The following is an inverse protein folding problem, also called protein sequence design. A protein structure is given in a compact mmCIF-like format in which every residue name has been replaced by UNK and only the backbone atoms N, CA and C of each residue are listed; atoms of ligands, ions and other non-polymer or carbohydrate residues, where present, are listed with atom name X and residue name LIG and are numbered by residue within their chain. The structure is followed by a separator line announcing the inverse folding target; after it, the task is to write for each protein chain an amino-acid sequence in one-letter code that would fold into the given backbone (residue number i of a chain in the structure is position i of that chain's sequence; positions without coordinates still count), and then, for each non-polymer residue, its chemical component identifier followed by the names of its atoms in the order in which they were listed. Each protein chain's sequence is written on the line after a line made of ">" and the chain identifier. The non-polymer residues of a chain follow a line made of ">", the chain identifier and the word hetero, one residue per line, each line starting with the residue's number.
data_IF_708163445195
#
_entry.id   IF_708163445195
#
_cell.length_a   1.000
_cell.length_b   1.000
_cell.length_c   1.000
_cell.angle_alpha   90.00
_cell.angle_beta   90.00
_cell.angle_gamma   90.00
#
_symmetry.space_group_name_H-M   'P 1'
#
loop_
_entity.id
_entity.type
_entity.pdbx_description
1 polymer ?
#
# COMPACT_ATOMS: atom_id res chain seq x y z
N UNK A 1 -4.62 11.53 -14.66
CA UNK A 1 -3.67 10.25 -13.96
C UNK A 1 -4.50 9.50 -13.59
N UNK A 2 -5.23 9.89 -12.17
CA UNK A 2 -5.81 8.83 -11.63
C UNK A 2 -7.46 7.84 -12.71
N UNK A 3 -7.92 9.09 -13.25
CA UNK A 3 -8.55 7.92 -14.34
C UNK A 3 -8.33 7.54 -15.25
N UNK A 4 -7.27 7.39 -15.78
CA UNK A 4 -5.94 7.14 -16.84
C UNK A 4 -5.54 5.70 -16.33
N UNK A 5 -4.95 5.80 -14.87
CA UNK A 5 -5.06 3.96 -14.28
C UNK A 5 -5.90 3.27 -14.20
N UNK A 6 -7.48 3.73 -13.55
CA UNK A 6 -8.49 3.11 -13.40
C UNK A 6 -8.89 2.85 -15.04
N UNK A 7 -8.93 3.62 -16.20
CA UNK A 7 -9.47 2.97 -17.36
C UNK A 7 -8.19 2.57 -18.03
N UNK A 8 -7.17 1.90 -17.67
CA UNK A 8 -5.83 1.09 -18.35
C UNK A 8 -6.16 -0.15 -17.67
N UNK A 9 -6.29 -0.31 -16.61
CA UNK A 9 -6.13 -1.22 -15.22
C UNK A 9 -7.53 -2.03 -15.80
N UNK A 10 -6.93 -3.34 -15.82
CA UNK A 10 -8.44 -4.53 -16.51
C UNK A 10 -9.21 -4.96 -15.78
N UNK A 11 -9.02 -4.51 -14.37
CA UNK A 11 -9.38 -5.17 -13.00
C UNK A 11 -10.70 -4.27 -13.43
N UNK A 12 -10.86 -3.31 -13.78
CA UNK A 12 -11.95 -2.38 -14.09
C UNK A 12 -12.60 -2.66 -15.45
N UNK A 13 -13.92 -3.41 -15.15
CA UNK A 13 -14.74 -3.59 -16.72
C UNK A 13 -15.90 -2.50 -17.21
N UNK A 14 -16.26 -1.43 -16.19
CA UNK A 14 -17.15 -0.47 -16.93
C UNK A 14 -16.81 0.85 -15.96
N UNK A 15 -17.11 2.00 -16.28
CA UNK A 15 -17.18 2.84 -15.93
C UNK A 15 -18.74 3.87 -16.12
N UNK A 16 -18.82 4.72 -15.13
CA UNK A 16 -20.40 5.54 -15.34
C UNK A 16 -20.20 7.27 -14.42
N UNK A 17 -21.02 8.06 -14.21
CA UNK A 17 -21.17 9.28 -13.64
C UNK A 17 -22.11 8.71 -12.83
N UNK A 18 -21.97 9.88 -11.67
CA UNK A 18 -23.06 9.67 -10.63
C UNK A 18 -22.42 10.56 -10.04
N UNK A 19 -23.48 11.25 -9.45
CA UNK A 19 -23.56 12.36 -8.50
C UNK A 19 -24.03 12.11 -6.87
N UNK A 20 -22.82 12.10 -5.79
CA UNK A 20 -22.38 11.62 -4.49
C UNK A 20 -22.32 12.63 -3.85
N UNK A 21 -23.40 13.02 -3.14
CA UNK A 21 -23.15 14.16 -1.91
C UNK A 21 -23.09 15.31 -2.67
N UNK A 22 -23.96 15.44 -4.25
CA UNK A 22 -23.72 16.41 -4.64
C UNK A 22 -22.51 17.02 -5.50
N UNK A 23 -21.50 15.69 -5.45
CA UNK A 23 -20.41 16.14 -6.67
C UNK A 23 -20.21 15.08 -7.61
N UNK A 24 -19.97 15.34 -8.81
CA UNK A 24 -20.02 14.68 -9.94
C UNK A 24 -18.83 14.15 -9.79
N UNK A 25 -18.90 12.47 -9.84
CA UNK A 25 -18.04 11.35 -9.67
C UNK A 25 -17.89 10.46 -11.09
N UNK A 26 -16.85 9.71 -11.55
CA UNK A 26 -16.42 8.85 -12.35
C UNK A 26 -16.90 7.41 -11.26
N UNK A 27 -17.73 6.42 -10.97
CA UNK A 27 -17.32 5.32 -10.79
C UNK A 27 -16.56 4.49 -11.51
N UNK A 28 -16.10 3.75 -10.62
CA UNK A 28 -15.61 2.13 -11.54
C UNK A 28 -15.85 0.98 -11.01
N UNK A 29 -16.35 0.20 -11.82
CA UNK A 29 -16.98 -1.44 -11.33
C UNK A 29 -15.78 -1.98 -12.04
N UNK A 30 -14.70 -2.35 -10.56
CA UNK A 30 -13.92 -3.75 -11.13
C UNK A 30 -14.56 -4.80 -10.23
N UNK A 31 -13.62 -6.19 -11.04
CA UNK A 31 -13.85 -7.69 -10.22
C UNK A 31 -12.20 -8.17 -9.90
N UNK A 32 -12.29 -7.98 -8.49
CA UNK A 32 -11.56 -8.16 -7.33
C UNK A 32 -11.37 -9.96 -7.57
N UNK A 33 -12.05 -10.67 -8.09
CA UNK A 33 -11.93 -12.25 -8.24
C UNK A 33 -11.20 -12.24 -9.15
N UNK A 34 -11.33 -11.76 -10.77
CA UNK A 34 -10.76 -12.04 -11.54
C UNK A 34 -8.76 -11.84 -11.54
N UNK A 35 -8.42 -11.09 -10.31
CA UNK A 35 -7.04 -11.43 -10.19
C UNK A 35 -6.79 -12.09 -9.05
N UNK A 36 -7.99 -12.13 -7.89
CA UNK A 36 -7.83 -13.38 -6.91
C UNK A 36 -7.66 -14.71 -7.55
N UNK A 37 -7.99 -15.17 -8.56
CA UNK A 37 -8.16 -16.27 -8.81
C UNK A 37 -6.75 -16.55 -9.97
N UNK A 38 -5.86 -15.33 -10.28
CA UNK A 38 -5.35 -15.72 -11.25
C UNK A 38 -3.61 -14.68 -10.82
N UNK A 39 -3.36 -14.77 -9.61
CA UNK A 39 -2.46 -14.50 -8.48
C UNK A 39 -1.38 -15.29 -8.69
N UNK A 40 -0.75 -15.42 -8.97
CA UNK A 40 0.10 -16.51 -8.50
C UNK A 40 0.60 -16.52 -7.03
N UNK A 41 0.54 -17.62 -6.04
CA UNK A 41 0.65 -18.22 -5.05
C UNK A 41 2.39 -18.26 -4.86
N UNK A 42 3.08 -17.45 -5.18
CA UNK A 42 4.50 -17.71 -4.42
C UNK A 42 4.87 -18.76 -3.34
N UNK A 43 4.20 -18.98 -2.24
CA UNK A 43 4.59 -19.72 -1.49
C UNK A 43 3.07 -19.38 -0.48
N UNK A 44 3.21 -20.25 0.78
CA UNK A 44 1.80 -20.25 1.44
C UNK A 44 1.69 -19.17 2.75
N UNK A 45 2.95 -18.56 2.80
CA UNK A 45 2.78 -17.20 3.28
C UNK A 45 2.89 -15.95 2.62
N UNK A 46 2.45 -15.77 0.82
CA UNK A 46 1.64 -14.72 0.12
C UNK A 46 0.49 -14.69 -0.20
N UNK A 47 -0.31 -13.51 0.84
CA UNK A 47 -1.75 -13.28 0.27
C UNK A 47 -1.77 -12.57 -1.15
N UNK A 48 -3.18 -13.44 -1.72
CA UNK A 48 -3.41 -12.92 -2.93
C UNK A 48 -3.82 -11.70 -2.86
N UNK A 49 -3.51 -11.00 -4.12
CA UNK A 49 -3.76 -9.72 -4.74
C UNK A 49 -4.90 -9.15 -4.23
N UNK A 50 -5.17 -8.21 -3.24
CA UNK A 50 -5.75 -7.70 -3.30
C UNK A 50 -5.90 -5.78 -2.99
N UNK A 51 -6.62 -5.06 -4.16
CA UNK A 51 -6.61 -3.68 -4.40
C UNK A 51 -7.19 -2.92 -3.39
N UNK A 52 -5.97 -1.93 -2.80
CA UNK A 52 -6.81 -0.85 -1.98
C UNK A 52 -7.54 -0.22 -2.79
N UNK A 53 -8.56 0.38 -2.45
CA UNK A 53 -9.51 1.67 -3.09
C UNK A 53 -8.36 2.56 -4.01
N UNK A 54 -8.20 3.62 -5.25
CA UNK A 54 -7.66 4.23 -5.87
C UNK A 54 -7.59 5.22 -4.83
N UNK A 55 -8.78 5.80 -4.64
CA UNK A 55 -8.74 7.35 -3.55
C UNK A 55 -8.33 6.86 -2.64
N UNK A 56 -8.13 5.54 -1.80
CA UNK A 56 -7.30 5.46 -0.75
C UNK A 56 -5.76 5.40 -0.46
N UNK A 57 -5.61 4.61 -1.81
CA UNK A 57 -4.49 5.17 -2.15
C UNK A 57 -3.59 6.41 -2.39
N UNK A 58 -4.75 7.31 -3.28
CA UNK A 58 -4.46 8.71 -3.30
C UNK A 58 -4.37 9.54 -2.17
N UNK A 59 -5.13 9.48 -1.01
CA UNK A 59 -5.37 10.21 0.14
C UNK A 59 -4.22 9.45 1.14
N UNK A 60 -3.51 8.45 0.73
CA UNK A 60 -2.44 7.39 1.99
C UNK A 60 -1.76 8.14 1.25
N UNK A 61 -0.92 8.46 -0.52
CA UNK A 61 0.15 9.45 -0.48
C UNK A 61 0.09 10.76 -0.43
N UNK A 62 -1.29 11.37 -0.83
CA UNK A 62 -1.36 12.90 0.08
C UNK A 62 -1.09 12.68 1.48
N UNK A 63 -0.97 11.74 2.32
CA UNK A 63 -0.84 12.06 3.52
C UNK A 63 0.57 11.95 4.25
N UNK A 64 1.46 11.08 2.87
CA UNK A 64 2.53 11.14 3.12
C UNK A 64 3.70 12.03 2.84
N UNK A 65 2.79 12.75 1.42
CA UNK A 65 3.34 14.32 1.36
C UNK A 65 3.23 15.35 2.52
N UNK A 66 2.24 15.60 2.57
CA UNK A 66 1.81 16.12 3.75
C UNK A 66 3.02 16.35 4.81
N UNK A 67 3.39 14.69 5.22
CA UNK A 67 3.99 14.73 6.62
C UNK A 67 5.79 14.61 5.90
N UNK A 68 6.06 15.59 4.84
CA UNK A 68 7.35 15.55 4.47
C UNK A 68 7.97 14.20 3.85
N UNK A 69 7.50 13.34 3.66
CA UNK A 69 7.96 12.45 2.98
C UNK A 69 8.50 12.75 1.68
N UNK A 70 9.54 11.91 1.18
CA UNK A 70 10.28 12.14 0.03
C UNK A 70 10.21 11.31 -0.93
N UNK A 71 9.73 9.76 -0.19
CA UNK A 71 10.08 8.51 -1.16
C UNK A 71 8.72 7.93 -0.76
N UNK A 72 7.69 7.05 -1.15
CA UNK A 72 7.06 6.07 -1.26
C UNK A 72 7.65 4.50 -1.63
N UNK A 73 7.92 3.92 -0.78
CA UNK A 73 8.13 2.78 -1.36
C UNK A 73 6.69 1.40 -0.74
N UNK A 74 5.93 1.02 -1.70
CA UNK A 74 5.21 0.39 -1.77
C UNK A 74 5.66 -1.20 -1.84
N UNK A 75 5.30 -1.85 -0.63
CA UNK A 75 5.83 -3.35 -0.42
C UNK A 75 4.75 -4.34 -0.56
N UNK A 76 4.89 -5.30 -1.41
CA UNK A 76 3.58 -6.19 -1.84
C UNK A 76 2.59 -5.21 -2.62
N UNK A 77 3.25 -4.70 -3.49
CA UNK A 77 2.32 -3.65 -4.10
C UNK A 77 1.49 -3.78 -5.42
N UNK A 78 1.18 -5.33 -5.60
CA UNK A 78 -0.07 -5.71 -6.32
C UNK A 78 0.42 -4.86 -7.78
N UNK A 79 -0.83 -3.75 -8.12
CA UNK A 79 -0.95 -3.70 -9.06
C UNK A 79 -0.06 -2.36 -9.07
N UNK A 80 0.39 -1.98 -8.31
CA UNK A 80 1.11 -0.41 -7.74
C UNK A 80 0.77 0.57 -7.22
N UNK A 81 -0.67 1.08 -7.57
CA UNK A 81 -1.54 1.99 -7.15
C UNK A 81 -1.30 2.81 -6.09
N UNK A 82 -0.59 2.83 -4.94
CA UNK A 82 -0.16 3.46 -3.80
C UNK A 82 1.08 4.18 -4.21
N UNK A 83 2.13 3.29 -4.97
CA UNK A 83 3.48 3.84 -5.80
C UNK A 83 2.86 4.76 -6.61
N UNK A 84 1.55 4.45 -7.53
CA UNK A 84 1.26 5.29 -8.82
C UNK A 84 0.70 6.71 -8.10
N UNK A 85 0.20 6.75 -6.97
CA UNK A 85 -0.53 7.72 -6.29
C UNK A 85 0.53 8.50 -6.00
N UNK A 86 1.61 8.34 -5.07
CA UNK A 86 2.58 8.75 -4.31
C UNK A 86 3.32 9.58 -5.55
N UNK A 87 3.31 8.72 -6.85
CA UNK A 87 3.89 9.49 -8.43
C UNK A 87 3.34 10.85 -8.79
N UNK A 88 1.69 10.65 -8.82
CA UNK A 88 0.56 11.49 -9.16
C UNK A 88 1.03 12.93 -7.85
N UNK A 89 1.25 12.41 -6.83
CA UNK A 89 1.70 13.68 -6.37
C UNK A 89 3.15 14.41 -6.22
N UNK A 90 3.86 13.57 -7.39
CA UNK A 90 5.16 14.49 -7.37
C UNK A 90 6.50 13.54 -6.67
N UNK A 91 6.30 12.94 -5.89
CA UNK A 91 7.15 11.83 -5.19
C UNK A 91 8.02 10.71 -6.08
N UNK A 92 8.90 10.65 -5.44
CA UNK A 92 9.57 9.49 -5.98
C UNK A 92 9.19 8.60 -5.03
N UNK A 93 8.41 7.22 -6.17
CA UNK A 93 7.66 6.43 -5.99
C UNK A 93 8.35 4.83 -5.95
N UNK A 94 8.73 3.73 -5.61
CA UNK A 94 8.99 2.57 -5.66
C UNK A 94 8.28 1.52 -5.45
N UNK A 95 7.86 0.76 -6.30
CA UNK A 95 7.17 -0.76 -6.43
C UNK A 95 7.63 -1.75 -5.97
N UNK A 96 7.74 -2.64 -5.27
CA UNK A 96 8.10 -3.83 -4.85
C UNK A 96 7.49 -5.34 -4.55
N UNK A 97 7.59 -6.23 -6.14
CA UNK A 97 6.29 -6.88 -5.96
C UNK A 97 6.99 -8.27 -6.68
N UNK A 98 6.32 -9.62 -5.46
CA UNK A 98 6.75 -10.53 -6.27
C UNK A 98 6.70 -11.55 -7.14
N UNK A 99 5.37 -11.27 -7.12
CA UNK A 99 4.58 -11.37 -8.86
C UNK A 99 4.97 -10.87 -10.06
N UNK A 100 5.46 -11.71 -10.85
CA UNK A 100 5.96 -10.86 -12.35
C UNK A 100 5.10 -10.35 -13.44
N UNK A 101 3.80 -10.90 -13.27
CA UNK A 101 2.47 -10.64 -13.93
C UNK A 101 2.02 -8.94 -13.27
N UNK A 102 1.99 -9.26 -12.16
CA UNK A 102 1.53 -7.86 -11.74
C UNK A 102 2.94 -6.75 -11.88
N UNK A 103 3.89 -6.86 -11.55
CA UNK A 103 4.47 -6.47 -12.30
C UNK A 103 4.86 -5.58 -14.05
N UNK A 104 4.24 -6.69 -14.67
CA UNK A 104 4.46 -6.30 -16.13
C UNK A 104 3.03 -5.68 -16.35
N UNK A 105 1.62 -5.48 -15.39
CA UNK A 105 0.84 -5.04 -15.10
C UNK A 105 1.30 -3.63 -14.53
N UNK A 106 1.81 -3.48 -13.53
CA UNK A 106 2.02 -2.37 -13.36
C UNK A 106 3.22 -1.39 -14.56
N UNK A 107 3.79 -2.13 -15.06
CA UNK A 107 4.35 -1.21 -15.98
C UNK A 107 4.03 -0.70 -17.14
N UNK A 108 2.63 -1.53 -17.93
CA UNK A 108 1.47 -1.23 -18.36
C UNK A 108 0.78 0.08 -18.35
N UNK A 109 0.55 0.17 -17.03
CA UNK A 109 -0.26 1.34 -15.80
C UNK A 109 0.26 2.92 -16.13
N UNK A 110 2.13 2.39 -15.87
CA UNK A 110 2.89 3.94 -15.70
C UNK A 110 3.27 4.03 -17.41
N UNK A 111 2.53 5.39 -17.59
CA UNK A 111 2.54 5.72 -18.77
C UNK A 111 3.59 7.41 -18.52
N UNK A 112 3.20 8.17 -17.50
CA UNK A 112 3.89 9.25 -17.22
C UNK A 112 3.74 9.92 -15.93
N UNK A 113 4.11 8.77 -14.63
CA UNK A 113 4.44 9.42 -13.48
C UNK A 113 5.73 8.54 -13.04
N UNK A 114 6.53 9.21 -12.32
CA UNK A 114 7.89 8.77 -11.66
C UNK A 114 7.46 7.77 -10.55
N UNK A 115 7.32 6.40 -11.02
CA UNK A 115 7.08 5.29 -10.67
C UNK A 115 8.31 4.19 -11.24
N UNK A 116 8.93 3.58 -10.27
CA UNK A 116 9.40 2.67 -10.85
C UNK A 116 9.22 0.91 -9.83
N UNK A 117 8.91 0.27 -10.87
CA UNK A 117 8.63 -1.30 -10.49
C UNK A 117 9.29 -2.35 -10.38
N UNK A 118 9.31 -3.35 -9.13
CA UNK A 118 10.63 -4.08 -9.62
C UNK A 118 10.12 -5.36 -9.27
N UNK A 119 10.42 -6.75 -9.54
CA UNK A 119 10.24 -7.90 -9.49
C UNK A 119 10.83 -8.48 -8.61
N UNK A 120 10.60 -8.46 -7.29
CA UNK A 120 11.92 -8.84 -6.64
C UNK A 120 11.47 -9.04 -4.94
N UNK A 121 11.67 -10.18 -4.11
CA UNK A 121 11.32 -10.64 -3.16
C UNK A 121 12.04 -9.43 -1.92
N UNK A 122 10.56 -8.61 -1.13
CA UNK A 122 10.76 -7.32 -0.55
C UNK A 122 11.80 -8.08 0.59
N UNK A 123 12.19 -8.86 1.38
CA UNK A 123 12.80 -8.96 2.20
C UNK A 123 14.51 -9.36 2.05
N UNK A 124 14.58 -9.40 0.91
CA UNK A 124 15.96 -9.67 0.55
C UNK A 124 16.41 -8.48 -0.32
N UNK A 125 15.05 -7.66 -0.26
CA UNK A 125 15.67 -6.25 -1.34
C UNK A 125 16.71 -5.27 -0.68
N UNK A 126 17.55 -4.68 -1.46
CA UNK A 126 18.93 -3.60 -0.90
C UNK A 126 18.19 -2.34 -1.03
N UNK A 127 17.23 -1.85 -0.05
CA UNK A 127 16.35 -0.38 0.07
C UNK A 127 17.53 0.46 -0.13
N UNK A 128 19.04 0.00 0.30
CA UNK A 128 20.40 1.08 0.29
C UNK A 128 20.61 1.62 -1.66
N UNK A 129 20.49 0.73 -2.13
CA UNK A 129 20.80 0.96 -3.75
C UNK A 129 19.65 2.47 -4.17
N UNK A 130 18.45 2.53 -3.33
CA UNK A 130 17.50 3.53 -3.60
C UNK A 130 17.83 4.76 -3.12
N UNK A 131 18.85 5.15 -2.49
CA UNK A 131 19.50 6.33 -2.04
C UNK A 131 18.13 7.30 -1.04
N UNK A 132 17.60 6.42 -0.73
CA UNK A 132 16.43 7.53 0.14
C UNK A 132 16.72 8.30 1.05
N UNK A 133 15.32 9.86 0.95
CA UNK A 133 15.92 10.69 1.93
C UNK A 133 15.08 10.92 2.72
N UNK A 134 13.58 10.10 2.80
CA UNK A 134 12.87 10.64 4.28
C UNK A 134 11.55 9.53 3.20
N UNK A 135 11.98 8.03 3.51
CA UNK A 135 10.84 7.23 2.84
C UNK A 135 10.14 6.92 3.84
N UNK A 136 8.44 6.80 3.46
CA UNK A 136 7.39 5.95 3.85
C UNK A 136 7.08 4.83 3.23
N UNK A 137 7.32 3.45 4.03
CA UNK A 137 7.30 2.27 3.25
C UNK A 137 5.69 2.22 3.65
N UNK A 138 5.17 1.73 2.70
CA UNK A 138 3.49 0.91 2.56
C UNK A 138 3.62 -0.52 2.43
N UNK A 139 2.94 -1.33 3.68
CA UNK A 139 3.67 -2.99 3.90
C UNK A 139 1.85 -3.28 3.39
N UNK A 140 1.86 -4.03 2.31
CA UNK A 140 0.51 -4.70 1.80
C UNK A 140 0.48 -5.87 2.69
N UNK A 141 -0.97 -6.31 2.06
CA UNK A 141 -0.95 -7.41 3.46
C UNK A 141 -1.76 -7.04 4.32
N UNK A 142 -2.72 -8.06 5.27
CA UNK A 142 -3.38 -7.73 6.12
C UNK A 142 -2.34 -8.46 7.25
N UNK A 143 -2.00 -8.09 8.55
CA UNK A 143 -1.49 -8.40 9.89
C UNK A 143 -1.39 -10.14 9.94
N UNK A 144 -2.39 -10.41 9.66
CA UNK A 144 -2.96 -11.96 10.10
C UNK A 144 -2.92 -12.88 8.83
N UNK A 145 -2.73 -11.93 7.46
CA UNK A 145 -2.37 -12.92 6.17
C UNK A 145 -0.81 -13.01 5.94
N UNK A 146 0.10 -13.00 6.83
CA UNK A 146 0.99 -12.83 6.03
C UNK A 146 1.96 -11.16 6.31
N UNK A 147 1.16 -10.57 6.04
CA UNK A 147 1.78 -9.21 6.47
C UNK A 147 2.50 -8.50 7.68
N UNK A 148 2.13 -9.14 9.17
CA UNK A 148 3.50 -9.57 9.55
C UNK A 148 5.00 -9.91 9.54
N UNK A 149 5.14 -11.40 9.00
CA UNK A 149 6.09 -11.13 8.25
C UNK A 149 6.82 -10.76 7.68
N UNK A 150 6.09 -10.37 6.28
CA UNK A 150 6.42 -9.32 5.40
C UNK A 150 7.15 -7.93 5.96
N UNK A 151 6.21 -7.57 7.15
CA UNK A 151 6.47 -6.61 7.93
C UNK A 151 7.83 -6.69 8.21
N UNK A 152 8.03 -7.69 8.98
CA UNK A 152 9.02 -7.69 10.20
C UNK A 152 10.73 -8.32 9.31
N UNK A 153 10.54 -9.23 7.91
CA UNK A 153 11.82 -9.10 7.01
C UNK A 153 12.14 -7.70 6.67
N UNK A 154 11.28 -7.10 6.00
CA UNK A 154 11.76 -6.17 5.64
C UNK A 154 12.44 -4.79 6.48
N UNK A 155 11.18 -4.77 7.43
CA UNK A 155 12.27 -3.87 8.58
C UNK A 155 13.31 -4.00 9.34
N UNK A 156 13.38 -5.36 9.16
CA UNK A 156 14.53 -5.75 9.59
C UNK A 156 15.98 -5.32 8.54
N UNK A 157 15.77 -5.32 7.49
CA UNK A 157 17.00 -5.15 6.56
C UNK A 157 16.78 -3.15 6.52
N UNK A 158 15.81 -3.13 6.77
CA UNK A 158 15.98 -1.16 7.09
C UNK A 158 16.92 -0.82 8.26
N UNK A 159 16.31 -1.70 9.58
CA UNK A 159 17.04 -1.71 10.63
C UNK A 159 18.75 -1.82 10.71
N UNK A 160 19.49 -2.22 9.61
CA UNK A 160 20.30 -2.92 9.60
C UNK A 160 21.33 -1.28 8.82
N UNK A 161 20.73 -0.61 8.90
CA UNK A 161 21.42 0.53 8.17
C UNK A 161 20.65 1.75 8.82
N UNK A 162 21.23 2.34 10.41
CA UNK A 162 21.37 3.31 11.36
C UNK A 162 20.42 4.34 10.51
N UNK A 163 21.21 5.04 9.41
CA UNK A 163 20.94 6.18 8.91
C UNK A 163 19.47 6.37 7.92
N UNK A 164 19.22 4.86 7.54
CA UNK A 164 17.79 4.78 7.00
C UNK A 164 16.77 4.86 7.46
N UNK A 165 16.97 3.38 8.64
CA UNK A 165 16.23 3.70 9.84
C UNK A 165 15.63 4.88 10.56
N UNK A 166 16.81 5.94 11.19
CA UNK A 166 15.87 7.08 11.57
C UNK A 166 15.44 7.92 10.91
N UNK A 167 15.48 7.46 9.30
CA UNK A 167 14.22 8.73 8.78
C UNK A 167 13.24 7.77 8.08
N UNK A 168 13.03 6.73 8.38
CA UNK A 168 11.75 5.94 7.90
C UNK A 168 10.57 5.74 8.18
N UNK A 169 9.65 6.08 7.82
CA UNK A 169 8.08 6.01 8.09
C UNK A 169 7.83 4.98 7.76
N UNK A 170 6.33 4.25 8.57
CA UNK A 170 5.85 2.96 8.11
C UNK A 170 4.52 3.05 7.89
N UNK A 171 3.65 2.69 7.22
CA UNK A 171 2.19 2.44 6.74
C UNK A 171 1.73 1.04 6.90
N UNK A 172 0.65 0.36 7.80
CA UNK A 172 0.50 -1.26 7.70
C UNK A 172 -0.80 -0.34 7.84
N UNK A 173 -1.42 -1.75 5.94
CA UNK A 173 -2.42 -2.41 6.00
C UNK A 173 -3.54 -2.56 6.85
N UNK A 174 -4.12 -1.73 8.12
CA UNK A 174 -4.73 -2.88 9.22
C UNK A 174 -5.71 -3.75 8.59
N UNK A 175 -6.75 -3.66 10.02
CA UNK A 175 -7.58 -5.00 10.15
C UNK A 175 -8.89 -4.20 9.79
N UNK A 176 -9.88 -5.12 9.57
CA UNK A 176 -11.49 -4.37 9.12
C UNK A 176 -12.12 -3.86 10.17
N UNK A 177 -11.32 -3.64 11.41
CA UNK A 177 -11.73 -3.39 12.71
C UNK A 177 -10.57 -2.32 13.29
N UNK A 178 -11.54 -1.26 13.27
CA UNK A 178 -10.96 0.15 13.89
C UNK A 178 -10.42 -0.02 15.37
N UNK A 179 -10.89 -0.72 16.03
CA UNK A 179 -10.88 -1.18 17.64
C UNK A 179 -9.20 -1.52 17.94
N UNK A 180 -9.17 -2.69 16.98
CA UNK A 180 -7.93 -3.32 16.88
C UNK A 180 -6.25 -3.08 16.05
N UNK A 181 -6.74 -1.98 15.49
CA UNK A 181 -5.54 -2.03 14.61
C UNK A 181 -4.48 -1.52 15.07
N UNK A 182 -4.47 -0.51 15.84
CA UNK A 182 -3.34 -0.37 16.60
C UNK A 182 -3.29 -0.60 18.01
N UNK A 183 -4.23 -1.25 18.61
CA UNK A 183 -4.34 -1.95 19.96
C UNK A 183 -2.96 -2.89 20.37
N UNK A 184 -1.67 -2.49 21.24
CA UNK A 184 -0.33 -3.47 21.32
C UNK A 184 -1.08 -4.70 22.13
N UNK A 185 -2.24 -4.52 22.72
CA UNK A 185 -2.76 -5.91 23.57
C UNK A 185 -3.27 -6.76 22.76
N UNK A 186 -3.90 -6.76 21.15
CA UNK A 186 -4.23 -6.89 20.74
C UNK A 186 -3.72 -7.40 19.14
N UNK A 187 -3.12 -9.22 19.20
CA UNK A 187 -2.78 -9.62 18.18
C UNK A 187 -3.51 -9.57 17.04
N UNK A 188 -4.68 -8.97 16.87
CA UNK A 188 -5.45 -8.71 15.61
C UNK A 188 -4.92 -7.55 14.69
N UNK A 189 -4.06 -6.77 15.24
CA UNK A 189 -3.77 -5.94 14.39
C UNK A 189 -2.03 -5.40 14.61
N UNK A 190 -1.77 -4.38 14.53
CA UNK A 190 -0.10 -4.06 14.79
C UNK A 190 0.35 -3.40 15.26
N UNK A 191 -0.52 -3.20 16.26
CA UNK A 191 -0.30 -2.44 17.95
C UNK A 191 0.86 -3.27 18.46
N UNK A 192 0.95 -4.47 18.59
CA UNK A 192 2.09 -4.81 18.89
C UNK A 192 3.25 -5.53 18.05
N UNK A 193 3.13 -5.57 17.10
CA UNK A 193 4.42 -5.24 16.34
C UNK A 193 5.15 -4.09 16.20
N UNK A 194 4.36 -2.83 16.21
CA UNK A 194 4.83 -1.79 16.71
C UNK A 194 5.64 -1.81 17.76
N UNK A 195 4.93 -1.79 18.70
CA UNK A 195 5.49 -1.90 20.07
C UNK A 195 6.85 -2.66 20.21
N UNK A 196 6.88 -3.65 20.31
CA UNK A 196 7.83 -4.99 19.90
C UNK A 196 9.09 -4.31 19.44
N UNK A 197 8.86 -3.69 18.27
CA UNK A 197 10.13 -3.02 17.18
C UNK A 197 10.21 -1.89 17.47
N UNK A 198 10.17 -1.71 18.95
CA UNK A 198 10.85 0.36 18.51
C UNK A 198 9.69 1.18 18.07
N UNK A 199 8.64 1.34 17.42
CA UNK A 199 8.23 2.41 16.43
C UNK A 199 7.49 3.27 17.31
N UNK A 200 7.55 3.88 16.75
CA UNK A 200 6.26 5.58 17.39
C UNK A 200 5.33 5.50 16.65
N UNK A 201 4.01 4.97 17.06
CA UNK A 201 2.59 5.06 16.41
C UNK A 201 2.45 6.35 16.49
N UNK A 202 1.95 6.91 15.05
CA UNK A 202 1.61 8.47 14.55
C UNK A 202 0.36 8.49 14.56
N UNK A 203 -0.61 8.00 14.07
CA UNK A 203 -1.79 7.86 13.60
C UNK A 203 -2.30 6.57 13.11
N UNK A 204 -4.09 6.38 13.19
CA UNK A 204 -4.76 5.25 12.87
C UNK A 204 -5.68 6.52 12.26
N UNK A 205 -5.29 5.43 10.81
CA UNK A 205 -6.85 6.45 9.60
C UNK A 205 -7.46 5.55 9.09
N UNK A 206 -8.82 5.37 9.13
CA UNK A 206 -9.70 4.98 8.26
C UNK A 206 -9.93 5.62 6.64
N UNK A 207 -10.09 4.94 6.00
CA UNK A 207 -10.33 5.34 4.37
C UNK A 207 -11.59 3.92 4.11
N UNK A 208 -12.22 4.03 3.32
CA UNK A 208 -13.27 3.47 2.40
C UNK A 208 -12.13 2.13 1.71
N UNK A 209 -12.43 0.90 1.87
CA UNK A 209 -11.65 -0.18 1.07
C UNK A 209 -12.68 -0.38 0.07
N UNK A 210 -13.95 -0.08 -0.30
CA UNK A 210 -14.98 -0.82 -1.23
C UNK A 210 -16.22 -0.19 -0.59
N UNK A 211 -16.85 -0.07 -1.68
CA UNK A 211 -18.29 0.35 -1.87
C UNK A 211 -19.21 0.12 -2.32
N UNK A 212 -20.33 -0.78 -2.20
CA UNK A 212 -21.28 -1.52 -2.46
C UNK A 212 -22.58 -0.54 -2.11
N UNK A 213 -23.17 -0.27 -2.87
CA UNK A 213 -24.74 0.85 -3.18
C UNK A 213 -25.74 1.06 -1.51
N UNK A 214 -25.01 0.18 -0.83
CA UNK A 214 -25.62 0.88 0.64
C UNK A 214 -24.77 0.81 1.94
N UNK A 215 -23.48 0.25 1.39
CA UNK A 215 -22.34 0.45 2.91
C UNK A 215 -21.05 0.82 2.36
N UNK A 216 -20.29 1.28 3.00
CA UNK A 216 -18.61 1.09 2.58
C UNK A 216 -17.71 0.50 3.60
N UNK A 217 -17.21 -0.50 3.21
CA UNK A 217 -16.33 -0.98 4.00
C UNK A 217 -15.08 0.24 3.74
N UNK A 218 -14.00 0.31 5.42
CA UNK A 218 -13.48 0.84 5.63
C UNK A 218 -12.33 0.10 6.33
N UNK A 219 -11.08 0.26 5.66
CA UNK A 219 -9.45 -0.20 5.81
C UNK A 219 -9.04 0.66 6.85
N UNK A 220 -8.67 -0.18 8.18
CA UNK A 220 -7.50 0.97 8.66
C UNK A 220 -5.80 0.72 8.56
N UNK A 221 -5.50 2.46 8.24
CA UNK A 221 -4.14 2.12 7.86
C UNK A 221 -3.29 3.14 9.03
N UNK A 222 -2.41 1.92 9.84
CA UNK A 222 -1.69 2.59 10.63
C UNK A 222 -0.32 3.04 10.32
N UNK A 223 0.01 4.19 10.94
CA UNK A 223 1.07 5.08 10.62
C UNK A 223 2.20 4.92 11.87
N UNK A 224 3.40 4.50 11.67
CA UNK A 224 4.29 4.40 12.66
C UNK A 224 5.50 5.11 12.30
N UNK A 225 6.79 5.75 13.17
CA UNK A 225 8.17 6.09 12.33
C UNK A 225 8.98 5.06 12.98
N UNK A 226 10.43 5.18 12.51
CA UNK A 226 11.47 4.35 13.43
C UNK A 226 12.02 5.91 14.31
N UNK A 227 13.35 5.53 15.15
CA UNK A 227 13.72 6.61 15.99
C UNK A 227 15.48 6.52 16.04
#
# INVERSE_FOLDING_TARGET
>A
MLHEFATKNPIYYNSFEKIIDGISCIVYEGDINKYWLNSIQHDSSHAPFSPTWIMSGYLLSLFAKENEYSEIIDIGSGDGRIAYCGGVHGMKSYSIELDDMLVNLQKSLTTNVNFNSTCFDAIKFDYLSLNLTKPLFFIGGLAQMGGLELAAGVLNRVKSNFNLWSKTGWSFAGTLSKKYSADPKNNAGWGSFIENNGLQLIQNISLPTAWSFHESDETQYVFAKSF
#
